data_IF_820062026671
#
_entry.id   IF_820062026671
#
_cell.length_a   1.000
_cell.length_b   1.000
_cell.length_c   1.000
_cell.angle_alpha   90.00
_cell.angle_beta   90.00
_cell.angle_gamma   90.00
#
_symmetry.space_group_name_H-M   'P 1'
#
loop_
_entity.id
_entity.type
_entity.pdbx_description
1 polymer ?
#
# COMPACT_ATOMS: atom_id res chain seq x y z
N UNK A 1 -7.79 33.25 -19.45
CA UNK A 1 -7.00 32.33 -20.67
C UNK A 1 -7.06 31.16 -20.62
N UNK A 2 -7.74 30.53 -20.55
CA UNK A 2 -7.82 28.91 -20.60
C UNK A 2 -7.03 28.25 -21.87
N UNK A 3 -6.36 27.31 -21.51
CA UNK A 3 -5.86 26.41 -22.99
C UNK A 3 -6.85 25.75 -23.53
N UNK A 4 -6.79 25.44 -24.93
CA UNK A 4 -7.97 24.07 -25.56
C UNK A 4 -7.01 23.00 -25.43
N UNK A 5 -8.04 22.29 -24.79
CA UNK A 5 -7.62 20.84 -23.99
C UNK A 5 -8.23 19.83 -24.89
N UNK A 6 -8.61 20.19 -26.74
CA UNK A 6 -9.29 19.45 -27.49
C UNK A 6 -8.02 18.93 -28.53
N UNK A 7 -7.02 19.30 -28.79
CA UNK A 7 -5.81 18.56 -29.57
C UNK A 7 -5.06 17.77 -28.23
N UNK A 8 -5.42 17.90 -27.04
CA UNK A 8 -3.97 17.05 -26.09
C UNK A 8 -4.69 15.56 -26.41
N UNK A 9 -6.23 15.60 -26.32
CA UNK A 9 -7.20 14.25 -26.15
C UNK A 9 -6.79 13.58 -27.44
N UNK A 10 -6.63 13.84 -28.37
CA UNK A 10 -6.61 13.44 -29.55
C UNK A 10 -5.40 12.99 -29.78
N UNK A 11 -4.14 13.73 -29.94
CA UNK A 11 -3.06 13.16 -29.68
C UNK A 11 -1.98 12.06 -28.79
N UNK A 12 -3.19 12.00 -27.17
CA UNK A 12 -2.96 10.84 -26.09
C UNK A 12 -3.13 9.64 -26.69
N UNK A 13 -4.64 9.46 -27.46
CA UNK A 13 -4.75 8.40 -28.34
C UNK A 13 -3.79 7.81 -28.92
N UNK A 14 -3.55 8.53 -29.95
CA UNK A 14 -2.37 8.04 -30.96
C UNK A 14 -1.19 7.90 -30.44
N UNK A 15 -0.28 8.12 -29.55
CA UNK A 15 0.31 8.37 -29.02
C UNK A 15 0.78 6.85 -28.57
N UNK A 16 -0.93 7.03 -27.51
CA UNK A 16 -0.84 5.04 -26.86
C UNK A 16 -1.13 4.29 -27.76
N UNK A 17 -1.57 4.23 -29.13
CA UNK A 17 -1.73 3.05 -30.13
C UNK A 17 -0.53 3.48 -30.65
N UNK A 18 0.62 4.47 -31.06
CA UNK A 18 1.51 4.25 -31.68
C UNK A 18 2.56 3.69 -30.75
N UNK A 19 2.33 3.70 -29.65
CA UNK A 19 3.43 2.89 -28.31
C UNK A 19 2.99 1.27 -28.17
N UNK A 20 1.82 1.33 -28.65
CA UNK A 20 1.31 -0.57 -28.41
C UNK A 20 1.71 -1.07 -29.77
N UNK A 21 1.80 -0.33 -30.86
CA UNK A 21 2.06 -0.55 -32.13
C UNK A 21 3.71 -0.95 -32.56
N UNK A 22 4.49 -0.03 -31.76
CA UNK A 22 6.08 -0.09 -31.76
C UNK A 22 6.69 -1.40 -31.09
N UNK A 23 6.00 -1.55 -29.95
CA UNK A 23 6.74 -2.78 -28.58
C UNK A 23 6.28 -4.19 -29.27
N UNK A 24 4.90 -3.95 -30.06
CA UNK A 24 4.87 -5.22 -31.06
C UNK A 24 5.72 -6.06 -31.72
N UNK A 25 6.20 -7.26 -31.83
CA UNK A 25 6.71 -7.47 -33.41
C UNK A 25 6.34 -7.55 -34.49
N UNK A 26 5.33 -7.50 -34.50
CA UNK A 26 4.34 -7.02 -35.61
C UNK A 26 4.80 -5.94 -36.89
N UNK A 27 5.10 -4.90 -35.53
CA UNK A 27 6.11 -3.66 -37.14
C UNK A 27 7.15 -4.29 -37.57
N UNK A 28 8.52 -4.75 -36.83
CA UNK A 28 9.42 -5.43 -37.35
C UNK A 28 9.26 -6.33 -38.53
N UNK A 29 8.13 -7.47 -38.51
CA UNK A 29 7.65 -8.09 -39.92
C UNK A 29 7.12 -7.70 -40.47
N UNK A 30 6.11 -6.56 -40.76
CA UNK A 30 5.71 -5.73 -41.48
C UNK A 30 6.50 -4.98 -42.19
N UNK A 31 7.28 -4.40 -41.56
CA UNK A 31 8.76 -3.43 -42.13
C UNK A 31 9.44 -4.54 -43.27
N UNK A 32 10.02 -5.93 -42.50
CA UNK A 32 10.68 -6.97 -43.21
C UNK A 32 10.24 -6.82 -44.97
N UNK A 33 8.36 -7.33 -44.39
CA UNK A 33 8.15 -8.00 -45.39
C UNK A 33 7.94 -7.13 -46.64
N UNK A 34 7.50 -5.14 -46.35
CA UNK A 34 7.61 -4.60 -47.48
C UNK A 34 8.85 -4.30 -48.48
N UNK A 35 10.03 -4.24 -47.26
CA UNK A 35 11.27 -4.42 -47.88
C UNK A 35 11.40 -5.69 -48.82
N UNK A 36 11.03 -6.55 -48.68
CA UNK A 36 11.25 -8.06 -48.99
C UNK A 36 10.87 -7.80 -50.20
N UNK A 37 8.88 -7.23 -50.60
CA UNK A 37 8.29 -7.10 -51.46
C UNK A 37 8.59 -6.10 -52.70
N UNK A 38 9.42 -5.27 -52.42
CA UNK A 38 10.00 -3.81 -53.12
C UNK A 38 11.04 -4.51 -53.58
N UNK A 39 12.11 -5.33 -53.14
CA UNK A 39 13.19 -6.14 -53.64
C UNK A 39 12.42 -7.43 -54.46
N UNK A 40 11.84 -7.77 -54.38
CA UNK A 40 11.28 -9.08 -54.88
C UNK A 40 10.52 -8.24 -56.21
N UNK A 41 9.88 -6.92 -56.16
CA UNK A 41 9.33 -6.63 -57.50
C UNK A 41 10.29 -5.81 -58.72
N UNK A 42 11.09 -5.61 -57.41
CA UNK A 42 12.83 -5.06 -58.46
C UNK A 42 13.77 -5.75 -58.94
N UNK A 43 14.14 -7.04 -58.47
CA UNK A 43 14.41 -7.62 -58.68
C UNK A 43 14.02 -8.57 -60.38
N UNK A 44 15.00 -8.12 -61.35
CA UNK A 44 14.34 -8.25 -62.90
C UNK A 44 14.64 -10.02 -62.98
N UNK A 45 13.53 -10.50 -62.91
CA UNK A 45 13.87 -11.82 -63.32
C UNK A 45 13.72 -11.92 -64.99
N UNK A 46 14.58 -11.18 -65.51
CA UNK A 46 14.93 -11.27 -66.98
C UNK A 46 15.53 -9.89 -67.62
N UNK A 47 16.61 -10.68 -68.94
CA UNK A 47 17.63 -9.05 -69.21
C UNK A 47 16.97 -7.81 -70.06
N UNK A 48 15.66 -8.67 -70.27
CA UNK A 48 15.06 -7.02 -71.10
C UNK A 48 13.94 -6.07 -70.80
N UNK A 49 13.75 -6.31 -69.71
CA UNK A 49 12.78 -5.36 -69.06
C UNK A 49 13.21 -4.39 -68.57
N UNK A 50 13.03 -3.10 -68.25
CA UNK A 50 13.46 -1.62 -68.01
C UNK A 50 13.33 -1.71 -65.91
N UNK A 51 14.26 -1.81 -65.87
CA UNK A 51 14.39 -2.06 -64.21
C UNK A 51 13.95 -0.59 -63.95
N UNK A 52 13.02 -0.73 -63.01
CA UNK A 52 12.56 0.46 -62.60
C UNK A 52 13.09 1.10 -61.36
N UNK A 53 14.29 0.31 -60.47
CA UNK A 53 14.58 0.84 -59.72
C UNK A 53 15.81 0.01 -59.38
N UNK A 54 17.28 0.02 -60.02
CA UNK A 54 18.37 -0.35 -60.45
C UNK A 54 19.07 -0.38 -58.26
N UNK A 55 19.99 -0.91 -58.17
CA UNK A 55 20.79 -1.61 -57.47
C UNK A 55 21.92 0.11 -57.27
N UNK A 56 21.39 0.78 -55.78
CA UNK A 56 20.82 0.52 -54.66
C UNK A 56 19.71 0.74 -54.56
N UNK A 57 18.55 0.65 -55.12
CA UNK A 57 17.24 0.80 -54.58
C UNK A 57 16.78 2.23 -54.07
N UNK A 58 17.27 3.39 -55.36
CA UNK A 58 17.26 4.93 -54.84
C UNK A 58 15.68 5.49 -54.23
N UNK A 59 15.06 4.45 -55.18
CA UNK A 59 13.38 5.05 -54.19
C UNK A 59 13.66 4.82 -52.92
N UNK A 60 13.49 3.26 -52.75
CA UNK A 60 13.50 2.64 -51.43
C UNK A 60 14.03 3.40 -50.15
N UNK A 61 15.04 3.62 -50.56
CA UNK A 61 16.15 4.82 -49.29
C UNK A 61 15.50 6.35 -49.69
N UNK A 62 15.10 6.97 -50.60
CA UNK A 62 14.31 7.74 -50.31
C UNK A 62 12.77 7.99 -49.56
N UNK A 63 11.92 6.75 -49.81
CA UNK A 63 11.07 6.91 -48.82
C UNK A 63 11.18 6.05 -47.93
N UNK A 64 12.42 5.31 -46.90
CA UNK A 64 12.93 5.41 -46.05
C UNK A 64 13.21 6.65 -45.15
N UNK A 65 13.85 7.32 -46.05
CA UNK A 65 14.42 8.66 -45.35
C UNK A 65 13.23 9.50 -45.06
N UNK A 66 12.47 9.83 -45.65
CA UNK A 66 11.05 10.59 -45.89
C UNK A 66 10.61 9.98 -44.22
N UNK A 67 10.25 8.68 -44.21
CA UNK A 67 9.63 7.77 -42.96
C UNK A 67 10.46 8.10 -41.87
N UNK A 68 11.91 8.44 -41.99
CA UNK A 68 12.48 8.94 -40.67
C UNK A 68 12.01 10.09 -40.38
N UNK A 69 11.93 11.00 -41.39
CA UNK A 69 11.85 12.45 -41.26
C UNK A 69 10.68 13.00 -40.34
N UNK A 70 9.53 12.37 -41.06
CA UNK A 70 8.16 12.28 -40.39
C UNK A 70 8.05 11.49 -39.00
N UNK A 71 9.11 10.77 -38.71
CA UNK A 71 8.48 10.21 -37.06
C UNK A 71 9.83 10.87 -36.28
N UNK A 72 10.35 11.97 -36.59
CA UNK A 72 11.37 12.43 -35.29
C UNK A 72 10.15 13.78 -35.07
N UNK A 73 9.40 14.65 -35.45
CA UNK A 73 8.74 15.17 -34.78
C UNK A 73 7.31 14.40 -34.09
N UNK A 74 6.54 13.41 -34.52
CA UNK A 74 5.74 12.69 -33.54
C UNK A 74 6.28 12.17 -32.31
N UNK A 75 7.77 11.67 -32.80
CA UNK A 75 8.25 11.61 -31.31
C UNK A 75 8.78 12.76 -30.44
N UNK A 76 9.44 13.43 -31.14
CA UNK A 76 9.81 14.68 -29.90
C UNK A 76 8.06 14.93 -29.82
N UNK A 77 7.02 14.83 -30.38
CA UNK A 77 6.02 15.68 -28.91
C UNK A 77 5.47 14.22 -28.22
N UNK A 78 5.57 13.17 -28.89
CA UNK A 78 5.38 11.82 -27.73
C UNK A 78 6.47 12.14 -26.58
N UNK A 79 7.52 12.09 -26.96
CA UNK A 79 8.27 12.75 -25.77
C UNK A 79 8.04 13.76 -25.06
N UNK A 80 7.63 14.64 -25.06
CA UNK A 80 7.61 16.02 -24.18
C UNK A 80 5.93 15.34 -23.65
N UNK A 81 5.51 14.88 -23.84
CA UNK A 81 4.17 14.47 -23.05
C UNK A 81 4.36 13.27 -22.46
N UNK A 82 5.38 12.55 -22.31
CA UNK A 82 5.52 11.10 -21.25
C UNK A 82 6.86 11.95 -20.14
N UNK A 83 7.42 13.18 -20.66
CA UNK A 83 8.06 13.95 -19.91
C UNK A 83 7.09 14.39 -18.82
N UNK A 84 6.11 15.03 -19.48
CA UNK A 84 5.12 16.17 -18.87
C UNK A 84 4.34 15.14 -17.22
N UNK A 85 4.03 13.80 -17.70
CA UNK A 85 3.34 12.74 -16.82
C UNK A 85 4.39 12.50 -16.34
N UNK A 86 5.55 12.43 -16.57
CA UNK A 86 6.44 11.67 -15.52
C UNK A 86 6.68 13.01 -14.11
N UNK A 87 6.53 14.05 -14.77
CA UNK A 87 6.70 15.18 -14.36
C UNK A 87 6.22 15.42 -13.14
N UNK A 88 4.61 15.10 -12.89
CA UNK A 88 3.23 15.02 -12.50
C UNK A 88 3.71 13.94 -11.38
N UNK A 89 4.02 12.88 -11.86
CA UNK A 89 4.43 11.58 -11.33
C UNK A 89 4.75 11.52 -10.32
N UNK A 90 6.22 12.12 -10.49
CA UNK A 90 7.31 13.03 -9.57
C UNK A 90 6.60 13.78 -8.44
N UNK A 91 6.36 14.36 -8.82
CA UNK A 91 5.24 15.65 -7.88
C UNK A 91 4.08 14.81 -7.17
N UNK A 92 3.55 13.83 -7.26
CA UNK A 92 2.94 12.98 -6.69
C UNK A 92 3.28 12.14 -5.74
N UNK A 93 4.29 11.51 -5.85
CA UNK A 93 5.17 10.62 -5.16
C UNK A 93 6.44 11.39 -4.22
N UNK A 94 6.49 12.51 -4.44
CA UNK A 94 7.18 13.33 -3.82
C UNK A 94 6.07 13.68 -2.42
N UNK A 95 4.87 13.88 -2.56
CA UNK A 95 3.83 14.61 -2.13
C UNK A 95 3.59 13.25 -0.80
N UNK A 96 3.51 12.10 -1.57
CA UNK A 96 2.89 10.93 -0.74
C UNK A 96 4.01 10.31 0.46
N UNK A 97 5.11 10.27 -0.12
CA UNK A 97 6.30 10.04 0.74
C UNK A 97 6.15 11.10 1.73
N UNK A 98 6.05 12.22 1.71
CA UNK A 98 6.15 13.31 2.85
C UNK A 98 4.53 13.18 4.19
N UNK A 99 3.42 12.44 3.62
CA UNK A 99 2.43 13.00 4.08
C UNK A 99 3.10 11.14 4.89
N UNK A 100 3.49 10.06 3.63
CA UNK A 100 3.88 8.58 4.91
C UNK A 100 4.67 8.65 5.91
N UNK A 101 6.05 9.92 5.60
CA UNK A 101 6.66 10.21 6.54
C UNK A 101 5.87 10.96 7.91
N UNK A 102 4.69 11.99 7.76
CA UNK A 102 4.15 11.95 8.93
C UNK A 102 3.02 11.21 9.46
N UNK A 103 3.09 10.56 8.88
CA UNK A 103 2.02 9.47 9.23
C UNK A 103 2.20 8.29 10.28
N UNK A 104 3.67 7.94 9.78
CA UNK A 104 5.07 7.09 10.28
C UNK A 104 5.06 7.75 11.43
N UNK A 105 5.58 9.44 11.94
CA UNK A 105 5.81 9.75 13.18
C UNK A 105 5.05 10.16 14.23
N UNK A 106 3.35 10.16 13.38
CA UNK A 106 2.13 10.18 13.90
C UNK A 106 2.41 8.72 15.31
N UNK A 107 2.29 7.68 14.10
CA UNK A 107 1.98 6.54 14.75
C UNK A 107 2.69 6.09 15.35
N UNK A 108 3.80 6.48 15.26
CA UNK A 108 4.91 6.40 16.33
C UNK A 108 5.05 7.03 17.52
N UNK A 109 4.66 8.31 17.63
CA UNK A 109 4.17 9.19 18.94
C UNK A 109 2.86 8.39 19.48
N UNK A 110 2.12 7.93 18.43
CA UNK A 110 0.70 7.27 19.40
C UNK A 110 1.17 5.90 20.26
N UNK A 111 1.83 5.25 19.79
CA UNK A 111 2.15 4.08 20.13
C UNK A 111 3.22 4.53 21.17
N UNK A 112 4.13 6.00 21.62
CA UNK A 112 4.92 6.03 22.47
C UNK A 112 3.88 6.12 23.63
N UNK A 113 3.07 7.22 23.20
CA UNK A 113 2.49 7.09 24.67
C UNK A 113 1.27 6.13 24.79
N UNK A 114 1.00 5.31 23.85
CA UNK A 114 0.23 3.65 24.17
C UNK A 114 1.32 3.12 25.65
N UNK A 115 2.29 2.93 24.66
CA UNK A 115 3.02 2.51 26.14
C UNK A 115 3.95 2.90 27.26
N UNK A 116 3.48 4.32 27.17
CA UNK A 116 3.57 5.41 28.29
C UNK A 116 2.63 4.47 29.22
N UNK A 117 1.28 4.84 28.96
CA UNK A 117 0.06 4.90 29.62
C UNK A 117 -0.15 3.35 30.11
N UNK A 118 0.35 1.96 29.25
CA UNK A 118 0.16 0.97 29.74
C UNK A 118 1.56 0.79 30.76
N UNK A 119 2.45 1.30 30.69
CA UNK A 119 3.79 0.93 31.40
C UNK A 119 2.93 1.34 32.87
N UNK A 120 2.52 2.80 32.78
CA UNK A 120 1.63 3.40 34.21
C UNK A 120 0.36 2.41 34.52
N UNK A 121 -0.42 1.78 33.66
CA UNK A 121 -1.30 1.09 34.58
C UNK A 121 -1.11 -0.30 34.23
N UNK A 122 0.17 -0.74 33.98
CA UNK A 122 0.70 -2.34 33.68
C UNK A 122 1.64 -2.13 34.98
N UNK A 123 1.61 -1.31 35.72
CA UNK A 123 2.79 -1.37 36.56
C UNK A 123 3.32 -2.81 37.29
N UNK A 124 4.03 -3.31 37.47
CA UNK A 124 4.43 -4.66 38.30
C UNK A 124 4.01 -5.23 39.35
N UNK A 125 3.36 -3.89 40.16
CA UNK A 125 3.07 -3.60 41.77
C UNK A 125 1.45 -3.47 41.54
N UNK A 126 0.94 -3.45 40.59
CA UNK A 126 -0.55 -3.48 40.08
C UNK A 126 -0.84 -4.85 40.14
N UNK A 127 -0.49 -5.61 38.69
CA UNK A 127 -0.32 -7.37 38.54
C UNK A 127 -0.15 -7.76 39.64
N UNK A 128 1.00 -7.76 40.57
CA UNK A 128 1.36 -8.28 41.89
C UNK A 128 0.05 -7.85 43.12
N UNK A 129 0.04 -6.58 43.18
CA UNK A 129 -1.52 -6.34 43.65
C UNK A 129 -2.86 -7.69 43.84
N UNK A 130 -2.92 -7.07 42.29
CA UNK A 130 -4.31 -8.08 41.94
C UNK A 130 -3.94 -9.25 41.98
N UNK A 131 -2.82 -10.48 42.02
CA UNK A 131 -2.29 -11.72 42.11
C UNK A 131 -2.11 -11.92 43.99
N UNK A 132 -2.04 -11.25 43.89
CA UNK A 132 -2.52 -11.15 45.61
C UNK A 132 -3.21 -11.21 46.49
N UNK A 133 -4.65 -9.85 45.83
CA UNK A 133 -6.11 -10.64 46.42
C UNK A 133 -6.64 -11.45 45.99
N UNK A 134 -6.45 -12.15 44.56
CA UNK A 134 -6.88 -12.81 44.14
C UNK A 134 -6.27 -14.41 44.87
N UNK A 135 -5.17 -14.61 45.39
CA UNK A 135 -4.66 -15.72 45.96
C UNK A 135 -5.57 -15.51 47.52
N UNK A 136 -5.31 -14.57 47.86
CA UNK A 136 -5.77 -13.96 49.32
C UNK A 136 -7.31 -14.81 49.40
N UNK A 137 -8.34 -14.03 48.66
CA UNK A 137 -9.77 -14.54 48.02
C UNK A 137 -9.53 -16.15 47.71
N UNK A 138 -8.58 -16.85 47.51
CA UNK A 138 -8.67 -18.37 47.23
C UNK A 138 -8.50 -19.12 48.37
N UNK A 139 -7.74 -18.22 49.50
CA UNK A 139 -7.35 -19.06 51.08
C UNK A 139 -8.23 -18.50 52.06
N UNK A 140 -9.41 -17.23 51.96
CA UNK A 140 -9.93 -16.81 52.47
C UNK A 140 -11.92 -17.77 52.02
N UNK A 141 -11.35 -18.78 51.70
CA UNK A 141 -12.68 -19.52 51.39
C UNK A 141 -12.16 -20.76 52.70
N UNK A 142 -12.91 -20.70 53.74
CA UNK A 142 -12.40 -21.31 55.41
C UNK A 142 -12.85 -22.65 54.73
N UNK A 143 -12.30 -23.31 55.71
CA UNK A 143 -12.89 -24.60 55.98
C UNK A 143 -14.14 -24.97 56.35
N UNK A 144 -15.26 -25.07 56.28
CA UNK A 144 -16.33 -24.71 56.53
C UNK A 144 -16.77 -26.71 57.28
N UNK A 145 -15.82 -26.78 58.57
CA UNK A 145 -15.41 -28.13 59.10
C UNK A 145 -14.90 -28.23 59.96
N UNK A 146 -15.41 -27.93 61.42
CA UNK A 146 -15.92 -28.25 62.34
C UNK A 146 -16.74 -27.87 63.12
N UNK A 147 -18.26 -27.87 63.04
CA UNK A 147 -18.87 -27.14 64.21
C UNK A 147 -19.73 -28.52 65.25
N UNK A 148 -18.52 -29.31 65.81
CA UNK A 148 -19.23 -29.67 67.78
C UNK A 148 -18.46 -29.58 69.05
N UNK A 149 -18.77 -29.19 69.69
CA UNK A 149 -18.38 -28.87 70.89
C UNK A 149 -19.00 -27.85 71.93
N UNK A 150 -20.59 -28.74 72.86
CA UNK A 150 -20.97 -28.13 73.18
C UNK A 150 -20.46 -28.72 74.93
N UNK A 151 -21.40 -27.78 75.95
CA UNK A 151 -20.78 -27.86 77.30
C UNK A 151 -19.74 -27.86 78.14
N UNK A 152 -20.07 -26.82 79.46
CA UNK A 152 -20.92 -26.09 80.73
C UNK A 152 -20.38 -25.54 81.55
N UNK A 153 -21.05 -24.30 81.84
CA UNK A 153 -20.43 -23.00 83.25
C UNK A 153 -19.82 -23.78 84.70
N UNK A 154 -19.47 -22.75 85.06
CA UNK A 154 -21.14 -22.26 85.95
C UNK A 154 -20.69 -20.55 86.05
N UNK A 155 -22.19 -20.14 86.67
CA UNK A 155 -21.87 -18.95 87.73
C UNK A 155 -23.44 -18.11 88.00
N UNK A 156 -23.52 -17.93 89.32
CA UNK A 156 -24.75 -17.34 89.70
C UNK A 156 -25.93 -17.77 90.84
N UNK A 157 -25.24 -17.85 92.08
CA UNK A 157 -25.77 -17.71 93.34
C UNK A 157 -27.26 -17.65 93.85
N UNK A 158 -28.04 -18.00 94.42
CA UNK A 158 -29.04 -18.05 94.79
C UNK A 158 -29.15 -17.36 96.32
N UNK A 159 -30.63 -16.89 97.04
CA UNK A 159 -31.11 -16.94 97.97
C UNK A 159 -31.12 -15.21 98.66
N UNK A 160 -31.79 -14.44 99.24
CA UNK A 160 -31.85 -13.91 100.76
C UNK A 160 -33.22 -12.68 100.49
N UNK A 161 -34.06 -12.97 100.58
CA UNK A 161 -35.38 -12.61 101.71
C UNK A 161 -34.97 -11.45 102.08
N UNK A 162 -36.05 -10.53 101.90
CA UNK A 162 -36.99 -10.37 103.34
C UNK A 162 -36.60 -9.28 104.45
N UNK A 163 -37.05 -8.06 104.40
CA UNK A 163 -36.83 -7.43 105.70
C UNK A 163 -37.38 -7.79 107.06
N UNK A 164 -37.53 -6.91 108.11
CA UNK A 164 -38.22 -7.54 109.54
C UNK A 164 -39.11 -6.29 109.82
N UNK A 165 -40.50 -7.27 110.49
CA UNK A 165 -41.42 -6.38 111.34
C UNK A 165 -42.21 -7.74 112.26
N UNK A 166 -42.25 -7.71 113.80
CA UNK A 166 -42.28 -7.13 114.77
C UNK A 166 -43.18 -6.53 115.24
N UNK A 167 -44.04 -7.51 116.04
CA UNK A 167 -45.09 -7.81 117.25
C UNK A 167 -44.93 -8.88 118.10
#
# INVERSE_FOLDING_TARGET
>A
MRPRSGDTDRFGRFAESFARYMGTARFLIWMTMLILVWVVWNVPYGPERPRWDEYPFIFLTLMLSLQASYAAPLILLAQNRQEARDRVQQEQDRRADAQSHADMEFLAREVASLRLGLGEVATRDFLRSELRDLLESLQEQPDDGDDTGSEAGPDGRGRGRSGPRGH
#
